data_IF_181453066803
#
_entry.id   IF_181453066803
#
_cell.length_a   1.000
_cell.length_b   1.000
_cell.length_c   1.000
_cell.angle_alpha   90.00
_cell.angle_beta   90.00
_cell.angle_gamma   90.00
#
_symmetry.space_group_name_H-M   'P 1'
#
loop_
_entity.id
_entity.type
_entity.pdbx_description
1 polymer ?
#
# COMPACT_ATOMS: atom_id res chain seq x y z
N UNK A 1 -29.90 33.67 -73.19
CA UNK A 1 -29.72 31.98 -72.68
C UNK A 1 -29.69 31.42 -71.50
N UNK A 2 -29.97 30.39 -70.72
CA UNK A 2 -29.89 29.91 -69.25
C UNK A 2 -28.98 28.71 -69.27
N UNK A 3 -28.20 28.49 -68.81
CA UNK A 3 -27.41 27.61 -68.53
C UNK A 3 -27.80 27.01 -66.69
N UNK A 4 -28.36 25.37 -67.26
CA UNK A 4 -28.37 24.62 -66.22
C UNK A 4 -27.50 23.43 -66.23
N UNK A 5 -27.03 23.11 -65.25
CA UNK A 5 -25.79 22.00 -65.00
C UNK A 5 -26.80 20.75 -64.32
N UNK A 6 -27.04 19.90 -64.65
CA UNK A 6 -27.65 18.48 -64.44
C UNK A 6 -26.97 17.47 -63.67
N UNK A 7 -25.77 17.67 -63.67
CA UNK A 7 -24.77 16.41 -63.61
C UNK A 7 -23.25 16.87 -63.71
N UNK A 8 -22.86 16.66 -62.70
CA UNK A 8 -20.89 17.13 -62.42
C UNK A 8 -20.51 16.91 -63.89
N UNK A 9 -19.09 17.35 -64.14
CA UNK A 9 -18.13 17.16 -65.09
C UNK A 9 -16.50 16.83 -64.19
N UNK A 10 -15.68 16.40 -65.10
CA UNK A 10 -14.26 16.15 -64.36
C UNK A 10 -13.71 17.38 -65.16
N UNK A 11 -12.70 17.63 -64.55
CA UNK A 11 -11.85 19.02 -64.36
C UNK A 11 -10.87 18.90 -64.68
N UNK A 12 -9.94 19.53 -65.06
CA UNK A 12 -8.38 19.21 -65.42
C UNK A 12 -7.51 18.99 -64.63
N UNK A 13 -8.03 19.64 -63.36
CA UNK A 13 -6.61 20.05 -62.17
C UNK A 13 -7.34 19.64 -61.04
N UNK A 14 -7.04 18.33 -60.45
CA UNK A 14 -7.37 17.72 -59.30
C UNK A 14 -6.87 18.18 -57.88
N UNK A 15 -6.43 19.22 -57.84
CA UNK A 15 -5.75 19.64 -56.43
C UNK A 15 -6.31 21.23 -56.32
N UNK A 16 -7.35 21.49 -57.16
CA UNK A 16 -8.29 23.02 -57.26
C UNK A 16 -9.63 22.20 -57.66
N UNK A 17 -10.25 22.83 -56.14
CA UNK A 17 -11.28 22.46 -55.83
C UNK A 17 -12.32 23.09 -55.85
N UNK A 18 -12.16 24.44 -57.17
CA UNK A 18 -12.57 25.22 -57.54
C UNK A 18 -12.26 26.03 -58.95
N UNK A 19 -11.36 24.68 -59.55
CA UNK A 19 -11.31 24.65 -61.39
C UNK A 19 -12.59 25.18 -61.65
N UNK A 20 -12.23 25.46 -63.35
CA UNK A 20 -13.04 25.84 -64.30
C UNK A 20 -12.69 25.01 -65.55
N UNK A 21 -13.79 24.29 -66.24
CA UNK A 21 -13.95 23.95 -67.61
C UNK A 21 -14.66 24.18 -68.22
N UNK A 22 -14.77 24.42 -69.68
CA UNK A 22 -15.31 24.82 -70.93
C UNK A 22 -15.77 24.31 -72.01
N UNK A 23 -16.34 24.44 -73.12
CA UNK A 23 -16.49 23.38 -73.99
C UNK A 23 -14.98 23.58 -74.80
N UNK A 24 -14.50 22.69 -75.86
CA UNK A 24 -13.36 22.94 -76.12
C UNK A 24 -13.27 23.67 -77.44
N UNK A 25 -15.15 23.75 -78.15
CA UNK A 25 -14.07 25.12 -78.94
C UNK A 25 -15.67 25.67 -79.13
N UNK A 26 -15.47 27.04 -79.03
CA UNK A 26 -16.42 28.50 -79.05
C UNK A 26 -17.65 28.31 -80.10
N UNK A 27 -17.78 27.60 -81.33
CA UNK A 27 -18.37 27.02 -82.38
C UNK A 27 -18.99 26.08 -82.02
N UNK A 28 -19.26 25.16 -80.89
CA UNK A 28 -19.74 23.75 -80.08
C UNK A 28 -21.23 24.44 -79.83
N UNK A 29 -21.68 25.71 -79.50
CA UNK A 29 -22.90 26.23 -79.28
C UNK A 29 -23.01 27.69 -79.98
N UNK A 30 -23.64 27.86 -80.87
CA UNK A 30 -24.42 28.77 -81.39
C UNK A 30 -25.64 29.60 -80.89
N UNK A 31 -25.85 31.08 -80.73
CA UNK A 31 -26.88 31.83 -80.64
C UNK A 31 -27.26 32.62 -82.29
N UNK A 32 -28.47 31.90 -82.94
CA UNK A 32 -28.75 32.45 -83.92
C UNK A 32 -30.06 33.53 -83.81
N UNK A 33 -29.62 34.64 -84.10
CA UNK A 33 -30.88 35.99 -83.82
C UNK A 33 -31.31 35.36 -85.38
N UNK A 34 -32.74 35.70 -85.52
CA UNK A 34 -33.31 36.10 -86.77
C UNK A 34 -34.52 37.17 -86.59
N UNK A 35 -34.13 38.24 -87.85
CA UNK A 35 -35.55 39.26 -88.09
C UNK A 35 -36.33 38.64 -88.97
N UNK A 36 -37.23 38.76 -88.86
CA UNK A 36 -38.15 38.66 -90.18
C UNK A 36 -39.17 39.97 -90.31
N UNK A 37 -38.87 40.73 -91.43
CA UNK A 37 -40.00 41.77 -90.80
C UNK A 37 -41.75 41.38 -91.69
N UNK A 38 -42.20 42.14 -92.12
CA UNK A 38 -43.76 42.14 -92.24
C UNK A 38 -44.47 41.41 -93.44
N UNK A 39 -43.24 41.35 -94.66
CA UNK A 39 -43.67 40.72 -95.94
C UNK A 39 -42.82 39.16 -95.85
N UNK A 40 -41.93 39.00 -94.64
CA UNK A 40 -41.44 37.59 -94.69
C UNK A 40 -40.36 37.51 -95.24
N UNK A 41 -39.56 38.76 -95.70
CA UNK A 41 -37.84 38.30 -95.41
C UNK A 41 -37.37 38.25 -94.13
N UNK A 42 -36.25 37.94 -94.10
CA UNK A 42 -35.81 37.34 -92.99
C UNK A 42 -34.10 37.83 -93.15
N UNK A 43 -33.28 37.93 -92.27
CA UNK A 43 -31.82 38.06 -91.97
C UNK A 43 -31.27 37.49 -90.55
N UNK A 44 -30.31 36.59 -90.89
CA UNK A 44 -29.94 36.04 -89.57
C UNK A 44 -28.47 36.39 -88.86
N UNK A 45 -27.92 36.67 -87.58
CA UNK A 45 -26.77 36.64 -87.51
C UNK A 45 -26.65 35.41 -86.38
N UNK A 46 -25.18 35.12 -86.09
CA UNK A 46 -24.97 34.22 -85.27
C UNK A 46 -23.59 34.33 -84.23
N UNK A 47 -23.90 34.23 -83.19
CA UNK A 47 -23.00 34.16 -82.23
C UNK A 47 -22.11 33.07 -81.53
N UNK A 48 -21.35 32.67 -81.55
CA UNK A 48 -20.53 31.47 -80.57
C UNK A 48 -20.47 31.54 -79.25
N UNK A 49 -20.92 30.93 -78.49
CA UNK A 49 -20.94 30.98 -77.16
C UNK A 49 -20.54 29.99 -76.45
N UNK A 50 -19.63 28.96 -76.82
CA UNK A 50 -19.48 27.32 -76.53
C UNK A 50 -18.44 27.52 -75.32
N UNK A 51 -17.38 28.77 -75.49
CA UNK A 51 -16.18 28.50 -74.50
C UNK A 51 -16.88 29.75 -73.28
N UNK A 52 -18.15 30.47 -73.67
CA UNK A 52 -18.22 31.37 -72.53
C UNK A 52 -19.51 30.12 -71.70
N UNK A 53 -19.53 29.16 -71.84
CA UNK A 53 -20.44 28.05 -71.02
C UNK A 53 -19.20 27.27 -69.71
N UNK A 54 -19.00 28.46 -68.71
CA UNK A 54 -18.10 28.25 -68.05
C UNK A 54 -18.84 26.86 -66.89
N UNK A 55 -18.26 25.93 -66.18
CA UNK A 55 -18.32 24.87 -65.52
C UNK A 55 -17.19 24.94 -64.54
N UNK A 56 -17.61 25.26 -63.01
CA UNK A 56 -16.91 25.39 -61.78
C UNK A 56 -16.60 23.90 -61.10
N UNK A 57 -15.63 24.01 -60.55
CA UNK A 57 -15.98 22.67 -59.55
C UNK A 57 -16.22 22.86 -58.47
N UNK A 58 -16.97 21.53 -57.60
CA UNK A 58 -17.11 21.59 -56.61
C UNK A 58 -16.26 19.86 -55.49
N UNK A 59 -15.01 20.44 -55.36
CA UNK A 59 -13.98 19.56 -54.78
C UNK A 59 -14.56 19.17 -53.06
N UNK A 60 -14.29 17.86 -52.28
CA UNK A 60 -14.36 17.84 -51.50
C UNK A 60 -13.92 18.59 -50.23
N UNK A 61 -14.89 18.22 -49.14
CA UNK A 61 -13.88 19.15 -48.03
C UNK A 61 -14.17 18.46 -46.52
N UNK A 62 -13.17 18.89 -45.93
CA UNK A 62 -13.17 18.22 -44.46
C UNK A 62 -12.34 18.83 -43.39
N UNK A 63 -12.89 18.97 -42.24
CA UNK A 63 -12.37 19.51 -41.33
C UNK A 63 -12.28 18.97 -39.57
N UNK A 64 -11.75 19.60 -38.50
CA UNK A 64 -11.85 18.74 -37.09
C UNK A 64 -12.92 18.98 -36.56
N UNK A 65 -13.57 18.93 -35.80
CA UNK A 65 -14.62 19.30 -35.08
C UNK A 65 -14.64 18.39 -33.81
N UNK A 66 -15.54 18.74 -32.35
CA UNK A 66 -15.84 18.14 -31.46
C UNK A 66 -14.52 17.66 -30.40
N UNK A 67 -14.76 17.06 -29.42
CA UNK A 67 -13.86 16.41 -28.41
C UNK A 67 -13.40 15.25 -28.33
N UNK A 68 -11.49 14.90 -28.99
CA UNK A 68 -11.20 13.92 -29.40
C UNK A 68 -11.16 13.16 -28.01
N UNK A 69 -11.47 11.86 -28.17
CA UNK A 69 -11.29 10.26 -27.27
C UNK A 69 -10.02 10.47 -27.04
N UNK A 70 -10.02 9.87 -25.33
CA UNK A 70 -9.35 9.70 -24.82
C UNK A 70 -9.16 7.96 -25.04
N UNK A 71 -7.38 7.26 -25.36
CA UNK A 71 -7.34 6.09 -25.13
C UNK A 71 -6.40 6.00 -23.90
N UNK A 72 -6.60 4.74 -22.82
CA UNK A 72 -6.12 4.81 -21.84
C UNK A 72 -5.81 3.37 -21.80
N UNK A 73 -4.57 3.07 -21.34
CA UNK A 73 -4.14 1.58 -20.59
C UNK A 73 -3.42 1.81 -19.35
N UNK A 74 -3.46 0.39 -18.74
CA UNK A 74 -3.18 0.67 -17.69
C UNK A 74 -2.32 -0.51 -17.10
N UNK A 75 -1.37 -0.23 -16.61
CA UNK A 75 -0.09 -0.92 -16.80
C UNK A 75 -0.43 -2.73 -15.68
N UNK A 76 -1.59 -2.21 -14.79
CA UNK A 76 -2.12 -3.41 -14.30
C UNK A 76 -2.02 -4.62 -15.17
N UNK A 77 -2.60 -4.59 -16.30
CA UNK A 77 -2.38 -5.94 -17.51
C UNK A 77 -1.85 -5.16 -18.78
N UNK A 78 -0.36 -5.00 -18.83
CA UNK A 78 0.21 -5.05 -20.19
C UNK A 78 -0.07 -5.86 -21.20
N UNK A 79 -0.48 -5.29 -21.85
CA UNK A 79 -0.62 -5.66 -23.68
C UNK A 79 -2.61 -5.53 -23.65
N UNK A 80 -3.07 -5.07 -22.95
CA UNK A 80 -4.30 -5.14 -23.28
C UNK A 80 -4.80 -3.84 -23.71
N UNK A 81 -5.35 -3.77 -25.15
CA UNK A 81 -4.95 -2.90 -26.31
C UNK A 81 -6.92 -1.79 -25.76
N UNK A 82 -6.07 -0.64 -25.91
CA UNK A 82 -7.30 0.79 -25.42
C UNK A 82 -8.05 0.97 -26.83
N UNK A 83 -9.21 1.07 -27.29
CA UNK A 83 -9.88 1.44 -28.92
C UNK A 83 -10.69 2.58 -28.83
N UNK A 84 -10.55 3.61 -29.37
CA UNK A 84 -11.12 4.66 -29.36
C UNK A 84 -11.60 5.08 -30.92
N UNK A 85 -12.91 5.81 -31.59
CA UNK A 85 -13.17 6.15 -32.92
C UNK A 85 -13.00 7.56 -32.87
N UNK A 86 -12.32 7.80 -33.51
CA UNK A 86 -11.61 9.52 -34.05
C UNK A 86 -12.47 9.55 -35.31
N UNK A 87 -13.56 8.76 -36.05
CA UNK A 87 -13.88 8.94 -37.49
C UNK A 87 -14.89 10.23 -37.47
N UNK A 88 -15.60 10.12 -35.74
CA UNK A 88 -16.79 11.76 -35.70
C UNK A 88 -15.94 13.21 -35.18
N UNK A 89 -14.56 12.60 -35.32
CA UNK A 89 -13.85 14.06 -34.98
C UNK A 89 -13.60 14.75 -36.49
N UNK A 90 -13.95 14.14 -37.62
CA UNK A 90 -13.86 14.58 -38.86
C UNK A 90 -15.07 14.64 -39.64
N UNK A 91 -15.51 16.07 -39.76
CA UNK A 91 -16.57 16.38 -40.75
C UNK A 91 -16.30 16.48 -42.06
N UNK A 92 -16.62 15.85 -42.95
CA UNK A 92 -16.23 15.57 -44.34
C UNK A 92 -17.01 15.24 -45.18
N UNK A 93 -17.09 16.11 -46.39
CA UNK A 93 -18.28 15.92 -47.42
C UNK A 93 -17.63 15.76 -48.71
N UNK A 94 -17.79 14.84 -50.12
CA UNK A 94 -17.19 14.93 -50.87
C UNK A 94 -18.10 15.83 -52.40
N UNK A 95 -18.71 16.59 -51.52
CA UNK A 95 -18.44 17.62 -53.25
C UNK A 95 -19.95 16.95 -53.92
N UNK A 96 -20.04 17.32 -55.05
CA UNK A 96 -21.49 17.13 -55.91
C UNK A 96 -20.95 15.96 -57.01
N UNK A 97 -19.39 15.80 -57.08
CA UNK A 97 -18.92 14.62 -57.75
C UNK A 97 -19.08 13.48 -57.34
N UNK A 98 -20.01 13.57 -55.93
CA UNK A 98 -19.99 11.90 -55.07
C UNK A 98 -18.98 11.27 -54.42
N UNK A 99 -19.50 9.90 -53.75
CA UNK A 99 -18.08 9.51 -52.90
C UNK A 99 -16.79 9.30 -53.72
N UNK A 100 -15.88 9.39 -53.45
CA UNK A 100 -14.49 8.25 -53.39
C UNK A 100 -14.40 7.58 -52.21
N UNK A 101 -13.14 7.85 -51.67
CA UNK A 101 -12.88 7.74 -50.41
C UNK A 101 -12.35 8.33 -49.24
N UNK A 102 -12.50 7.99 -47.98
CA UNK A 102 -12.24 8.60 -46.70
C UNK A 102 -10.86 7.27 -46.33
N UNK A 103 -9.93 7.76 -45.77
CA UNK A 103 -8.75 7.45 -45.06
C UNK A 103 -8.09 7.84 -44.17
N UNK A 104 -7.68 7.13 -43.13
CA UNK A 104 -6.66 7.93 -42.13
C UNK A 104 -5.38 6.93 -41.86
N UNK A 105 -4.50 8.24 -41.38
CA UNK A 105 -2.81 7.83 -41.83
C UNK A 105 -2.42 8.53 -40.25
N UNK A 106 -1.62 7.71 -39.18
CA UNK A 106 -1.22 8.21 -38.28
C UNK A 106 0.39 8.85 -38.64
N UNK A 107 0.53 9.71 -38.14
CA UNK A 107 1.74 10.70 -38.83
C UNK A 107 2.51 11.17 -37.00
N UNK A 108 4.13 10.85 -37.10
CA UNK A 108 4.64 11.26 -35.77
C UNK A 108 5.69 11.88 -35.85
N UNK A 109 5.93 13.29 -34.91
CA UNK A 109 7.72 13.94 -35.10
C UNK A 109 8.60 12.53 -34.03
N UNK A 110 9.21 12.36 -34.76
CA UNK A 110 10.24 11.59 -34.94
C UNK A 110 11.02 12.05 -33.85
N UNK A 111 11.50 11.21 -32.91
CA UNK A 111 12.85 11.42 -31.51
C UNK A 111 11.39 11.55 -29.93
N UNK A 112 12.09 11.92 -28.80
CA UNK A 112 11.78 12.06 -27.37
C UNK A 112 10.41 11.84 -27.80
N UNK A 113 9.11 10.91 -27.10
CA UNK A 113 8.25 10.60 -26.07
C UNK A 113 8.09 11.69 -24.94
N UNK A 114 8.65 12.07 -24.30
CA UNK A 114 8.47 12.26 -22.95
C UNK A 114 8.47 11.32 -21.81
N UNK A 115 8.24 10.12 -22.61
CA UNK A 115 8.44 8.55 -21.31
C UNK A 115 9.59 8.21 -20.89
N UNK A 116 9.56 7.72 -20.52
CA UNK A 116 10.81 6.85 -19.73
C UNK A 116 10.27 5.43 -19.45
N UNK A 117 11.28 4.41 -20.17
CA UNK A 117 10.93 2.96 -19.66
C UNK A 117 11.12 2.75 -18.35
N UNK A 118 10.69 2.23 -17.19
CA UNK A 118 10.66 1.87 -16.24
C UNK A 118 12.09 0.94 -16.18
N UNK A 119 11.78 -0.07 -16.72
CA UNK A 119 12.74 -1.40 -16.26
C UNK A 119 13.87 -1.25 -17.06
N UNK A 120 14.13 0.01 -17.74
CA UNK A 120 15.85 0.42 -18.07
C UNK A 120 16.22 1.26 -18.20
N UNK A 121 15.72 2.62 -17.61
CA UNK A 121 15.79 4.10 -17.61
C UNK A 121 16.14 4.36 -18.56
N UNK A 122 15.90 4.08 -19.72
CA UNK A 122 16.29 4.95 -21.17
C UNK A 122 15.21 5.54 -21.50
N UNK A 123 15.36 6.76 -21.92
CA UNK A 123 14.23 7.53 -22.58
C UNK A 123 13.51 6.85 -23.94
N UNK A 124 12.31 6.95 -24.15
CA UNK A 124 11.17 5.95 -24.98
C UNK A 124 10.99 7.20 -26.11
N UNK A 125 11.64 7.09 -27.52
CA UNK A 125 11.73 7.48 -28.62
C UNK A 125 10.43 7.38 -29.67
N UNK A 126 10.10 8.20 -30.18
CA UNK A 126 8.83 7.60 -31.30
C UNK A 126 9.50 7.82 -32.47
N UNK A 127 8.40 6.62 -33.55
CA UNK A 127 8.77 6.58 -34.69
C UNK A 127 7.97 5.83 -35.56
N UNK A 128 7.93 5.89 -36.67
CA UNK A 128 6.73 5.36 -37.75
C UNK A 128 7.21 4.17 -38.56
N UNK A 129 6.68 3.23 -37.89
CA UNK A 129 7.20 1.63 -38.80
C UNK A 129 6.05 1.22 -39.57
N UNK A 130 6.27 1.43 -40.57
CA UNK A 130 5.09 1.61 -41.91
C UNK A 130 3.56 2.13 -41.06
N UNK A 131 2.84 2.28 -41.09
CA UNK A 131 1.51 2.59 -40.51
C UNK A 131 1.26 2.63 -39.08
N UNK A 132 2.29 2.14 -37.89
CA UNK A 132 2.35 1.68 -36.80
C UNK A 132 3.11 2.77 -36.17
N UNK A 133 2.78 3.76 -35.06
CA UNK A 133 3.51 4.64 -34.52
C UNK A 133 4.23 3.15 -33.48
N UNK A 134 5.45 3.52 -33.26
CA UNK A 134 5.92 2.56 -31.89
C UNK A 134 6.87 3.80 -31.09
N UNK A 135 6.63 3.91 -30.06
CA UNK A 135 7.56 4.22 -28.73
C UNK A 135 8.77 3.16 -28.52
N UNK A 136 9.47 3.48 -28.65
CA UNK A 136 10.95 2.30 -28.53
C UNK A 136 11.74 2.66 -27.54
N UNK A 137 12.74 1.98 -26.68
CA UNK A 137 13.52 2.90 -25.44
C UNK A 137 14.66 3.02 -26.83
N UNK A 138 15.65 4.42 -26.44
CA UNK A 138 16.18 5.07 -27.49
C UNK A 138 17.29 4.35 -27.67
N UNK A 139 17.77 3.51 -26.63
CA UNK A 139 18.98 2.62 -26.53
C UNK A 139 19.26 1.22 -26.51
N UNK A 140 17.96 0.38 -26.21
CA UNK A 140 18.10 -0.98 -25.91
C UNK A 140 16.94 -1.18 -27.63
N UNK A 141 16.49 -0.31 -28.14
CA UNK A 141 15.42 -0.34 -29.04
C UNK A 141 14.45 -1.52 -28.77
N UNK A 142 13.82 -1.59 -27.51
CA UNK A 142 12.60 -2.29 -26.81
C UNK A 142 11.40 -1.89 -27.27
N UNK A 143 10.70 -2.56 -27.93
CA UNK A 143 9.42 -1.86 -27.80
C UNK A 143 8.48 -1.75 -26.70
N UNK A 144 7.78 -0.33 -26.06
CA UNK A 144 6.96 0.01 -25.22
C UNK A 144 5.64 0.07 -25.17
N UNK A 145 5.22 0.91 -26.43
CA UNK A 145 4.20 0.95 -26.89
C UNK A 145 3.85 1.36 -28.31
N UNK A 146 2.88 0.95 -28.88
CA UNK A 146 2.08 1.05 -30.65
C UNK A 146 1.04 2.05 -30.29
N UNK A 147 0.58 2.66 -31.47
CA UNK A 147 -0.42 3.03 -31.64
C UNK A 147 -0.82 3.01 -33.44
N UNK A 148 -1.76 2.22 -33.68
CA UNK A 148 -2.20 1.65 -35.37
C UNK A 148 -3.70 2.34 -35.34
N UNK A 149 -4.31 2.84 -36.41
CA UNK A 149 -5.67 3.10 -36.99
C UNK A 149 -5.98 2.28 -37.73
N UNK A 150 -7.06 2.09 -37.95
CA UNK A 150 -8.03 0.91 -38.45
C UNK A 150 -8.62 1.78 -39.81
N UNK A 151 -8.84 1.09 -40.93
CA UNK A 151 -9.70 2.15 -42.06
C UNK A 151 -10.98 2.63 -41.66
N UNK A 152 -11.41 2.24 -40.54
CA UNK A 152 -13.04 2.80 -40.05
C UNK A 152 -12.33 4.32 -38.90
N UNK A 153 -11.43 4.61 -38.78
CA UNK A 153 -11.07 5.67 -38.07
C UNK A 153 -10.93 5.29 -36.46
N UNK A 154 -10.76 3.93 -35.86
CA UNK A 154 -10.41 3.62 -34.71
C UNK A 154 -9.07 3.45 -34.50
N UNK A 155 -8.56 4.30 -33.43
CA UNK A 155 -7.36 4.27 -33.35
C UNK A 155 -6.70 3.14 -32.42
N UNK A 156 -5.68 2.41 -32.30
CA UNK A 156 -5.52 1.67 -31.04
C UNK A 156 -4.34 2.03 -30.00
N UNK A 157 -4.29 1.97 -29.01
CA UNK A 157 -2.83 2.34 -27.81
C UNK A 157 -2.89 0.66 -27.20
N UNK A 158 -1.64 0.50 -27.50
CA UNK A 158 -1.31 -0.80 -26.87
C UNK A 158 0.40 -0.67 -25.85
N UNK A 159 0.16 -1.16 -25.20
CA UNK A 159 1.19 -0.78 -23.70
C UNK A 159 2.08 -1.93 -23.64
N UNK A 160 2.84 -2.63 -24.17
CA UNK A 160 3.81 -3.74 -23.50
C UNK A 160 4.69 -3.32 -22.30
N UNK A 161 5.39 -2.16 -22.20
CA UNK A 161 6.13 -2.29 -21.24
C UNK A 161 5.74 -1.03 -20.12
N UNK A 162 5.94 -0.75 -18.94
CA UNK A 162 5.94 0.44 -18.01
C UNK A 162 6.65 1.46 -18.43
N UNK A 163 6.04 2.55 -18.22
CA UNK A 163 6.63 3.74 -17.77
C UNK A 163 6.68 4.67 -16.59
N UNK A 164 7.60 4.97 -16.50
CA UNK A 164 7.86 6.04 -15.55
C UNK A 164 7.20 7.19 -15.08
N UNK A 165 6.28 7.12 -14.35
CA UNK A 165 5.44 8.12 -14.00
C UNK A 165 6.26 8.99 -12.82
N UNK A 166 5.10 10.71 -12.31
CA UNK A 166 6.01 11.81 -11.78
C UNK A 166 5.56 11.92 -10.55
N UNK A 167 3.89 11.61 -9.98
CA UNK A 167 3.60 11.64 -8.80
C UNK A 167 3.88 10.04 -7.29
N UNK A 168 5.04 9.86 -7.76
CA UNK A 168 5.52 8.65 -6.68
C UNK A 168 4.94 8.29 -4.90
N UNK A 169 3.74 9.54 -4.91
CA UNK A 169 2.42 9.36 -3.87
C UNK A 169 1.11 8.87 -4.03
N UNK A 170 1.02 8.11 -5.65
CA UNK A 170 -0.06 8.11 -6.13
C UNK A 170 0.27 7.21 -6.84
N UNK A 171 0.26 5.70 -6.34
CA UNK A 171 0.16 4.98 -6.99
C UNK A 171 -0.96 4.09 -8.03
N UNK A 172 -1.64 4.89 -8.75
CA UNK A 172 -2.57 5.20 -9.59
C UNK A 172 -2.25 6.50 -10.81
N UNK A 173 -1.29 6.95 -11.07
CA UNK A 173 -1.33 7.95 -11.46
C UNK A 173 -1.58 8.01 -13.21
N UNK A 174 -1.61 9.03 -13.59
CA UNK A 174 -1.74 9.18 -15.16
C UNK A 174 -0.34 10.12 -16.24
N UNK A 175 -0.05 9.58 -17.13
CA UNK A 175 0.91 10.05 -18.11
C UNK A 175 0.84 9.65 -19.40
N UNK A 176 1.38 10.96 -20.04
CA UNK A 176 1.41 10.73 -21.30
C UNK A 176 2.40 11.62 -21.98
N UNK A 177 2.39 11.62 -23.80
CA UNK A 177 3.49 12.67 -24.43
C UNK A 177 3.61 13.83 -23.63
N UNK A 178 4.68 14.53 -23.94
CA UNK A 178 5.30 15.51 -23.43
C UNK A 178 4.82 16.87 -24.18
N UNK A 179 3.95 16.46 -25.36
CA UNK A 179 3.54 17.35 -26.54
C UNK A 179 2.28 16.69 -27.25
N UNK A 180 1.63 17.26 -27.82
CA UNK A 180 -0.21 17.26 -28.05
C UNK A 180 0.48 16.32 -29.83
N UNK A 181 1.14 17.17 -30.60
CA UNK A 181 1.20 17.48 -32.23
C UNK A 181 2.38 16.29 -31.99
N UNK A 182 2.95 15.36 -31.14
CA UNK A 182 3.65 14.25 -31.16
C UNK A 182 3.53 13.33 -32.05
N UNK A 183 1.81 12.93 -32.11
CA UNK A 183 1.31 12.33 -32.87
C UNK A 183 0.28 12.57 -33.50
N UNK A 184 0.22 12.35 -35.04
CA UNK A 184 -1.50 13.06 -35.28
C UNK A 184 -1.88 12.01 -36.34
N UNK A 185 -3.02 12.31 -36.46
CA UNK A 185 -4.61 11.58 -37.08
C UNK A 185 -4.38 12.29 -37.87
N UNK A 186 -4.33 12.00 -39.59
CA UNK A 186 -4.89 12.91 -40.79
C UNK A 186 -5.86 11.79 -41.35
N UNK A 187 -6.92 12.63 -41.49
CA UNK A 187 -7.81 11.97 -42.58
C UNK A 187 -8.14 12.98 -43.68
N UNK A 188 -7.68 11.86 -45.08
CA UNK A 188 -7.76 12.25 -46.30
C UNK A 188 -9.19 12.03 -46.87
N UNK A 189 -10.08 12.59 -47.02
CA UNK A 189 -10.75 12.59 -48.02
C UNK A 189 -10.41 12.72 -50.06
N UNK A 190 -11.38 12.00 -50.59
CA UNK A 190 -10.99 11.77 -52.39
C UNK A 190 -12.11 11.87 -52.84
N UNK A 191 -12.78 12.72 -53.72
CA UNK A 191 -14.15 12.56 -54.53
C UNK A 191 -13.59 11.46 -55.57
N UNK A 192 -14.63 11.69 -56.47
CA UNK A 192 -14.94 10.16 -57.51
C UNK A 192 -14.17 10.73 -58.53
N UNK A 193 -14.06 11.97 -58.82
CA UNK A 193 -12.81 12.44 -60.29
C UNK A 193 -11.11 13.00 -59.33
N UNK A 194 -11.20 12.95 -58.33
CA UNK A 194 -9.63 13.20 -57.80
C UNK A 194 -9.30 13.58 -56.87
N UNK A 195 -10.58 14.86 -56.67
CA UNK A 195 -10.18 15.72 -56.09
C UNK A 195 -9.96 15.19 -54.41
N UNK A 196 -8.80 16.03 -53.84
CA UNK A 196 -8.77 15.67 -52.21
C UNK A 196 -8.64 16.47 -51.22
N UNK A 197 -9.21 16.79 -49.97
CA UNK A 197 -8.91 17.42 -48.82
C UNK A 197 -8.52 17.06 -47.47
N UNK A 198 -7.45 17.30 -46.75
CA UNK A 198 -7.34 16.76 -45.48
C UNK A 198 -7.78 17.42 -44.57
N UNK A 199 -7.44 16.77 -43.24
CA UNK A 199 -7.90 17.69 -42.26
C UNK A 199 -6.83 16.72 -40.63
N UNK A 200 -6.19 17.06 -39.77
CA UNK A 200 -5.19 16.59 -38.95
C UNK A 200 -5.51 17.06 -37.61
N UNK A 201 -5.52 15.93 -36.73
CA UNK A 201 -6.23 16.16 -35.23
C UNK A 201 -4.30 16.00 -34.47
N UNK A 202 -3.83 16.58 -33.90
CA UNK A 202 -3.06 16.11 -32.82
C UNK A 202 -3.43 15.11 -31.29
N UNK A 203 -2.84 13.92 -31.17
CA UNK A 203 -3.71 12.82 -30.52
C UNK A 203 -2.78 12.67 -29.36
N UNK A 204 -1.47 12.96 -29.30
CA UNK A 204 -0.22 12.51 -28.86
C UNK A 204 -0.68 12.45 -26.86
N UNK A 205 -1.62 13.95 -26.56
CA UNK A 205 -2.02 13.83 -25.36
C UNK A 205 -3.33 12.95 -24.85
N UNK A 206 -4.03 12.31 -25.89
CA UNK A 206 -4.68 11.71 -25.87
C UNK A 206 -4.22 9.97 -25.36
N UNK A 207 -3.31 9.70 -25.55
CA UNK A 207 -2.39 8.78 -25.06
C UNK A 207 -2.34 8.75 -23.59
N UNK A 208 -2.82 7.67 -23.04
CA UNK A 208 -2.66 8.18 -21.58
C UNK A 208 -2.17 6.50 -21.24
N UNK A 209 -1.53 6.72 -20.27
CA UNK A 209 -0.71 5.34 -19.53
C UNK A 209 -0.95 5.57 -18.07
N UNK A 210 -1.66 4.77 -17.87
CA UNK A 210 -1.85 4.27 -16.12
C UNK A 210 -0.67 3.25 -15.46
N UNK A 211 -0.35 4.00 -14.26
CA UNK A 211 0.33 3.41 -13.23
C UNK A 211 0.19 2.29 -12.73
N UNK A 212 0.60 1.62 -12.26
CA UNK A 212 0.18 -0.18 -11.55
C UNK A 212 1.48 0.22 -10.36
N UNK A 213 1.41 0.82 -9.79
CA UNK A 213 2.07 0.98 -8.91
C UNK A 213 2.47 0.03 -7.35
N UNK A 214 3.60 0.35 -6.13
CA UNK A 214 3.22 -0.61 -5.28
C UNK A 214 2.13 -0.72 -4.47
N UNK A 215 1.80 -1.49 -3.29
CA UNK A 215 0.43 -2.02 -3.10
C UNK A 215 0.78 -2.48 -1.63
N UNK A 216 0.46 -2.14 -0.48
CA UNK A 216 0.65 -2.57 0.83
C UNK A 216 -0.78 -2.25 1.83
N UNK A 217 -0.81 -4.02 2.05
CA UNK A 217 -2.26 -4.00 3.69
C UNK A 217 -1.79 -4.15 4.70
N UNK A 218 -2.25 -4.47 5.46
CA UNK A 218 -1.83 -4.81 6.55
C UNK A 218 -3.28 -6.65 6.87
N UNK A 219 -2.49 -7.50 7.18
CA UNK A 219 -3.42 -8.92 6.78
C UNK A 219 -3.08 -9.41 8.45
N UNK A 220 -3.69 -10.53 8.46
CA UNK A 220 -3.21 -11.72 9.73
C UNK A 220 -3.78 -11.21 10.76
N UNK A 221 -3.10 -12.17 12.23
CA UNK A 221 -2.76 -11.71 13.72
C UNK A 221 -1.58 -11.86 13.93
N UNK A 222 -1.53 -10.42 14.29
CA UNK A 222 0.12 -10.03 14.87
C UNK A 222 0.82 -11.09 16.14
N UNK A 223 1.74 -11.36 15.83
CA UNK A 223 2.34 -11.75 16.81
C UNK A 223 2.21 -10.89 18.35
N UNK A 224 2.56 -12.10 19.46
CA UNK A 224 2.88 -12.02 20.36
C UNK A 224 4.41 -11.75 20.50
N UNK A 225 5.25 -10.32 21.18
CA UNK A 225 6.29 -10.81 22.15
C UNK A 225 6.19 -10.93 23.78
N UNK A 226 6.91 -11.63 24.34
CA UNK A 226 6.92 -11.89 25.59
C UNK A 226 8.28 -12.20 26.29
N UNK A 227 8.11 -11.24 27.38
CA UNK A 227 9.70 -11.39 28.33
C UNK A 227 9.04 -11.26 29.38
N UNK A 228 10.29 -11.73 30.40
CA UNK A 228 9.86 -12.19 31.56
C UNK A 228 11.00 -11.99 32.78
N UNK A 229 11.16 -11.10 33.70
CA UNK A 229 12.03 -10.48 34.43
C UNK A 229 13.06 -11.81 35.44
N UNK A 230 12.36 -12.78 35.00
CA UNK A 230 13.02 -14.02 35.72
C UNK A 230 14.30 -13.76 34.86
N UNK A 231 14.73 -13.77 33.53
CA UNK A 231 16.00 -13.31 32.79
C UNK A 231 15.44 -12.53 31.99
N UNK A 232 15.88 -11.05 32.62
CA UNK A 232 16.22 -9.64 31.62
C UNK A 232 17.35 -10.14 30.65
N UNK A 233 18.01 -10.74 30.96
CA UNK A 233 18.54 -11.02 29.63
C UNK A 233 17.91 -11.90 28.06
N UNK A 234 16.96 -12.27 28.06
CA UNK A 234 16.30 -12.98 27.05
C UNK A 234 15.20 -12.23 26.55
N UNK A 235 15.65 -11.65 25.41
CA UNK A 235 15.17 -11.28 24.07
C UNK A 235 14.04 -11.88 23.87
N UNK A 236 12.32 -11.57 23.73
CA UNK A 236 11.55 -11.82 22.97
C UNK A 236 11.56 -11.17 21.45
N UNK A 237 11.87 -12.16 20.33
CA UNK A 237 11.67 -11.69 18.76
C UNK A 237 10.45 -12.66 17.85
N UNK A 238 10.37 -11.40 17.61
CA UNK A 238 9.04 -12.41 16.30
C UNK A 238 8.84 -11.36 14.91
N UNK A 239 8.76 -12.24 13.85
CA UNK A 239 8.93 -11.89 12.56
C UNK A 239 7.19 -11.16 12.57
N UNK A 240 7.01 -9.95 12.28
CA UNK A 240 5.73 -9.21 11.82
C UNK A 240 5.79 -9.24 9.78
N UNK A 241 6.59 -9.59 9.40
CA UNK A 241 6.76 -9.67 7.61
C UNK A 241 5.28 -10.49 7.40
N UNK A 242 5.11 -11.51 7.66
CA UNK A 242 3.93 -11.93 7.09
C UNK A 242 2.55 -10.93 7.14
N UNK A 243 2.59 -10.32 8.19
CA UNK A 243 1.43 -9.43 8.72
C UNK A 243 1.39 -8.03 7.44
N UNK A 244 2.19 -8.31 6.65
CA UNK A 244 2.01 -7.15 5.28
C UNK A 244 1.63 -8.05 3.79
N UNK A 245 0.62 -7.55 3.50
CA UNK A 245 0.71 -8.37 2.02
C UNK A 245 0.94 -6.73 1.12
N UNK A 246 1.87 -7.30 0.36
CA UNK A 246 2.59 -6.10 -0.83
C UNK A 246 2.80 -6.77 -2.32
N UNK A 247 2.52 -5.69 -2.98
CA UNK A 247 2.94 -6.05 -4.52
C UNK A 247 4.10 -4.69 -4.88
N UNK A 248 4.48 -4.58 -5.56
CA UNK A 248 5.47 -3.81 -6.42
C UNK A 248 4.80 -3.36 -8.20
N UNK A 249 3.34 -3.58 -8.16
CA UNK A 249 2.83 -3.26 -9.45
C UNK A 249 3.96 -3.68 -10.73
N UNK A 250 3.85 -3.65 -11.99
CA UNK A 250 4.25 -3.61 -13.19
C UNK A 250 5.75 -2.73 -13.07
N UNK A 251 6.22 -1.86 -12.16
CA UNK A 251 7.17 -1.38 -12.69
C UNK A 251 8.52 -2.12 -11.96
N UNK A 252 8.44 -3.22 -11.25
CA UNK A 252 9.31 -3.94 -11.27
C UNK A 252 10.11 -3.75 -9.60
N UNK A 253 10.75 -4.56 -9.93
CA UNK A 253 11.03 -4.64 -7.48
C UNK A 253 12.00 -3.39 -7.31
N UNK A 254 11.24 -2.79 -6.36
CA UNK A 254 11.70 -2.33 -5.46
C UNK A 254 12.66 -2.38 -4.42
N UNK A 255 12.13 -2.09 -2.79
CA UNK A 255 12.21 -2.24 -2.01
C UNK A 255 11.25 -2.32 -1.22
N UNK A 256 11.17 -3.29 0.04
CA UNK A 256 9.73 -2.99 1.53
C UNK A 256 11.03 -2.66 2.93
N UNK A 257 10.44 -1.90 3.74
CA UNK A 257 11.25 -1.27 4.64
C UNK A 257 10.53 -1.56 5.83
N UNK A 258 10.87 -1.54 7.02
CA UNK A 258 10.11 -1.55 8.28
C UNK A 258 10.62 -0.01 9.79
N UNK A 259 9.91 0.32 10.21
CA UNK A 259 9.97 1.45 10.99
C UNK A 259 8.82 1.18 11.72
N UNK A 260 9.51 1.37 13.10
CA UNK A 260 9.22 1.72 14.19
C UNK A 260 8.62 3.13 14.59
N UNK A 261 7.30 3.55 14.98
CA UNK A 261 6.67 4.52 15.38
C UNK A 261 6.35 4.80 17.10
N UNK A 262 6.41 5.82 17.56
CA UNK A 262 5.96 5.81 18.99
C UNK A 262 5.11 7.15 19.10
N UNK A 263 4.04 7.01 20.24
CA UNK A 263 3.79 8.11 20.63
C UNK A 263 3.92 8.05 21.96
N UNK A 264 5.04 9.30 21.52
CA UNK A 264 5.81 9.66 22.65
C UNK A 264 5.38 10.35 24.13
N UNK A 265 5.43 9.49 25.54
CA UNK A 265 4.87 9.68 26.77
C UNK A 265 4.80 8.72 27.40
N UNK A 266 3.58 8.58 28.36
CA UNK A 266 3.21 7.54 29.57
C UNK A 266 3.17 5.74 28.64
N UNK A 267 3.56 5.30 29.03
CA UNK A 267 3.38 3.54 28.34
C UNK A 267 2.49 2.85 29.38
N UNK A 268 2.24 3.53 30.12
CA UNK A 268 1.29 2.95 31.26
C UNK A 268 2.26 2.06 31.94
N UNK A 269 3.28 1.56 32.06
CA UNK A 269 4.24 1.18 33.11
C UNK A 269 4.35 1.55 33.92
N UNK A 270 4.69 1.22 34.81
CA UNK A 270 5.85 1.62 36.42
C UNK A 270 6.75 0.42 36.43
N UNK A 271 8.28 1.28 36.72
CA UNK A 271 9.29 0.46 37.04
C UNK A 271 9.86 0.12 38.50
N UNK A 272 9.42 -1.05 38.91
CA UNK A 272 9.19 -1.66 40.11
C UNK A 272 10.21 -1.13 40.95
N UNK A 273 11.35 -0.93 40.70
CA UNK A 273 12.63 -0.59 41.41
C UNK A 273 12.56 1.24 42.13
N UNK A 274 12.04 1.78 41.19
CA UNK A 274 11.80 3.23 41.60
C UNK A 274 10.80 3.90 41.17
N UNK A 275 9.60 3.02 41.20
CA UNK A 275 8.43 3.55 41.72
C UNK A 275 8.18 4.34 40.39
N UNK A 276 8.76 4.73 39.86
CA UNK A 276 8.90 6.39 38.68
C UNK A 276 7.68 5.11 37.62
N UNK A 277 7.07 6.12 36.90
CA UNK A 277 6.49 5.77 35.82
C UNK A 277 7.53 6.03 34.12
N UNK A 278 6.91 4.76 33.47
CA UNK A 278 7.86 4.66 31.87
C UNK A 278 7.35 5.23 31.24
N UNK A 279 8.08 6.34 30.94
CA UNK A 279 8.14 6.98 29.09
C UNK A 279 8.16 6.26 28.03
N UNK A 280 7.73 6.47 26.65
CA UNK A 280 8.00 5.90 25.75
C UNK A 280 9.00 7.10 25.07
N UNK A 281 9.77 6.66 23.98
CA UNK A 281 10.64 7.74 23.40
C UNK A 281 10.94 6.96 21.67
N UNK A 282 11.46 7.56 21.03
CA UNK A 282 11.93 6.75 19.87
C UNK A 282 13.53 7.69 19.84
N UNK A 283 14.59 6.72 19.86
CA UNK A 283 16.00 7.04 20.27
C UNK A 283 16.40 6.40 18.52
N UNK A 284 16.72 7.21 17.66
CA UNK A 284 16.99 6.52 16.57
C UNK A 284 16.23 6.01 15.52
N UNK A 285 16.19 4.71 15.70
CA UNK A 285 14.88 3.67 15.17
C UNK A 285 14.40 2.23 16.40
N UNK A 286 15.17 2.85 17.48
CA UNK A 286 14.90 2.30 18.57
C UNK A 286 13.68 2.52 19.55
N UNK A 287 12.79 2.32 19.98
CA UNK A 287 12.13 2.53 20.79
C UNK A 287 11.91 2.51 22.24
N UNK A 288 12.11 3.32 23.22
CA UNK A 288 12.78 3.29 24.89
C UNK A 288 11.79 3.27 25.59
N UNK A 289 11.55 2.79 26.45
CA UNK A 289 10.96 2.80 27.72
C UNK A 289 11.63 3.56 28.25
N UNK A 290 11.86 4.33 29.30
CA UNK A 290 12.14 4.77 30.23
C UNK A 290 11.87 5.39 31.53
N UNK A 291 12.26 5.28 32.71
CA UNK A 291 11.68 6.10 33.75
C UNK A 291 12.10 7.29 33.65
N UNK A 292 10.38 8.05 34.37
CA UNK A 292 10.31 9.74 33.63
C UNK A 292 11.15 10.64 34.72
N UNK A 293 11.80 10.31 35.78
CA UNK A 293 12.65 11.29 36.27
C UNK A 293 14.00 11.08 35.98
N UNK A 294 14.41 9.76 36.31
CA UNK A 294 15.80 9.03 36.10
C UNK A 294 16.70 8.32 34.81
N UNK A 295 15.29 8.97 34.38
CA UNK A 295 15.89 8.15 32.30
C UNK A 295 16.26 6.64 32.26
N UNK A 296 16.42 5.80 32.98
CA UNK A 296 16.85 5.12 33.21
C UNK A 296 16.24 3.78 32.32
N UNK A 297 16.62 2.95 31.21
CA UNK A 297 15.83 2.41 30.35
C UNK A 297 15.33 1.09 31.58
N UNK A 298 14.00 0.90 30.78
CA UNK A 298 13.23 -0.21 31.53
C UNK A 298 13.15 -1.07 30.22
N UNK A 299 12.75 -1.25 28.88
CA UNK A 299 12.83 -1.66 27.70
C UNK A 299 13.12 -1.17 26.68
N UNK A 300 13.48 -2.38 25.48
CA UNK A 300 13.73 -1.68 24.14
C UNK A 300 12.69 -2.51 22.94
N UNK A 301 12.41 -1.94 22.54
CA UNK A 301 11.84 -2.18 20.54
C UNK A 301 12.78 -2.04 20.12
N UNK A 302 12.98 -3.08 18.92
CA UNK A 302 14.27 -2.73 17.38
C UNK A 302 13.19 -3.09 16.53
N UNK A 303 13.13 -3.07 15.54
CA UNK A 303 13.07 -3.85 14.33
C UNK A 303 13.47 -4.00 12.50
N UNK A 304 14.20 -5.67 12.66
CA UNK A 304 15.30 -5.86 11.80
C UNK A 304 15.10 -5.38 9.77
N UNK A 305 15.69 -5.69 9.19
CA UNK A 305 15.84 -5.17 7.90
C UNK A 305 14.17 -6.47 7.78
N UNK A 306 14.67 -7.29 7.95
CA UNK A 306 13.59 -8.83 7.40
C UNK A 306 12.33 -8.76 8.22
N UNK A 307 12.23 -7.32 9.01
CA UNK A 307 10.26 -7.06 9.86
C UNK A 307 10.55 -7.64 10.89
N UNK A 308 11.31 -8.55 11.31
CA UNK A 308 11.53 -9.17 12.62
C UNK A 308 11.62 -7.86 13.78
N UNK A 309 10.97 -7.99 14.60
CA UNK A 309 10.49 -7.16 15.90
C UNK A 309 11.37 -7.88 17.28
N UNK A 310 11.61 -6.74 17.89
CA UNK A 310 12.34 -7.31 19.11
C UNK A 310 11.95 -6.81 20.34
N UNK A 311 11.47 -7.19 21.09
CA UNK A 311 11.73 -6.90 23.12
C UNK A 311 12.68 -7.33 23.73
N UNK A 312 13.18 -6.29 24.46
CA UNK A 312 14.04 -6.56 25.32
C UNK A 312 14.05 -5.84 26.98
N UNK A 313 13.63 -6.26 28.04
CA UNK A 313 13.24 -5.78 29.34
C UNK A 313 14.46 -5.99 29.94
N UNK A 314 14.82 -4.64 30.48
CA UNK A 314 16.18 -4.19 31.07
C UNK A 314 15.80 -4.65 32.53
N UNK A 315 14.91 -3.99 33.22
CA UNK A 315 13.67 -3.52 34.22
C UNK A 315 12.39 -4.22 34.76
N UNK A 316 12.58 -4.26 35.86
CA UNK A 316 11.02 -5.15 36.32
C UNK A 316 9.54 -4.02 36.21
N UNK A 317 8.71 -4.37 36.13
CA UNK A 317 7.60 -3.45 35.83
C UNK A 317 6.80 -4.04 37.17
N UNK A 318 5.82 -2.94 37.26
CA UNK A 318 4.88 -3.12 38.18
C UNK A 318 3.65 -3.62 38.13
N UNK A 319 3.01 -5.24 38.36
CA UNK A 319 1.86 -5.97 37.49
C UNK A 319 0.63 -5.39 38.73
N UNK A 320 -0.89 -5.96 37.77
CA UNK A 320 -2.06 -5.57 38.43
C UNK A 320 -2.12 -6.09 39.54
N UNK A 321 -2.13 -7.70 39.36
CA UNK A 321 -2.68 -8.83 39.83
C UNK A 321 -2.07 -8.77 41.02
N UNK A 322 -1.52 -8.89 42.33
CA UNK A 322 -0.44 -9.27 43.52
C UNK A 322 -1.10 -10.76 43.80
N UNK A 323 -1.95 -11.32 43.93
CA UNK A 323 -2.62 -12.58 43.71
C UNK A 323 -2.05 -13.70 42.52
N UNK A 324 -1.85 -13.02 41.64
CA UNK A 324 -0.73 -14.16 40.37
C UNK A 324 0.67 -13.69 40.50
N UNK A 325 1.24 -15.19 40.84
CA UNK A 325 3.07 -14.81 40.54
C UNK A 325 3.84 -15.09 39.61
N UNK A 326 2.32 -15.33 38.44
CA UNK A 326 3.49 -14.97 37.08
C UNK A 326 2.01 -14.06 36.24
N UNK A 327 1.95 -12.89 36.85
CA UNK A 327 0.80 -11.88 35.69
C UNK A 327 1.62 -11.20 34.66
N UNK A 328 0.54 -10.61 33.59
CA UNK A 328 1.11 -10.09 32.48
C UNK A 328 0.24 -9.18 32.37
N UNK A 329 1.72 -7.86 31.72
CA UNK A 329 1.00 -6.52 31.92
C UNK A 329 1.82 -5.80 30.08
N UNK A 330 1.00 -4.96 29.84
CA UNK A 330 1.56 -4.51 28.65
C UNK A 330 1.28 -3.35 28.68
N UNK A 331 1.38 -2.42 27.07
CA UNK A 331 1.26 -1.00 27.27
C UNK A 331 -0.19 -0.56 27.92
N UNK A 332 -0.51 0.64 28.22
CA UNK A 332 -1.73 0.71 28.06
C UNK A 332 -2.63 1.18 26.69
N UNK A 333 -2.49 1.06 25.53
CA UNK A 333 -2.87 1.29 24.67
C UNK A 333 -2.06 0.65 23.70
N UNK A 334 -2.53 0.05 22.13
CA UNK A 334 -1.94 -0.86 21.43
C UNK A 334 -1.34 0.41 20.82
N UNK A 335 -1.90 1.48 20.36
CA UNK A 335 -0.98 2.29 19.24
C UNK A 335 0.09 3.05 19.74
N UNK A 336 0.22 2.98 20.80
CA UNK A 336 1.27 3.99 21.25
C UNK A 336 2.87 3.12 21.03
N UNK A 337 3.14 1.91 20.29
CA UNK A 337 3.85 1.67 19.33
C UNK A 337 3.68 1.04 18.28
N UNK A 338 3.70 1.68 17.16
CA UNK A 338 3.77 1.12 15.75
C UNK A 338 4.91 0.36 14.76
N UNK A 339 4.21 -0.40 13.98
CA UNK A 339 5.06 -0.99 13.16
C UNK A 339 4.62 -0.56 11.77
N UNK A 340 5.55 0.39 10.78
CA UNK A 340 4.97 0.62 9.68
C UNK A 340 6.02 -0.22 8.49
N UNK A 341 5.20 -0.77 7.47
CA UNK A 341 6.19 -1.21 6.58
C UNK A 341 5.94 0.06 5.12
N UNK A 342 7.46 0.38 4.24
CA UNK A 342 6.77 0.86 3.94
C UNK A 342 7.45 0.37 2.16
N UNK A 343 6.66 0.08 0.78
CA UNK A 343 7.10 -0.51 -0.28
C UNK A 343 7.14 0.15 -1.22
N UNK A 344 8.36 0.44 -2.47
CA UNK A 344 8.58 1.39 -3.13
C UNK A 344 8.82 0.25 -4.31
N UNK A 345 8.50 0.73 -5.36
CA UNK A 345 8.59 0.07 -6.70
C UNK A 345 10.06 0.37 -7.48
N UNK A 346 10.07 0.14 -8.66
CA UNK A 346 11.27 0.55 -9.48
C UNK A 346 11.76 1.77 -10.05
N UNK A 347 10.32 2.94 -10.23
CA UNK A 347 10.57 4.25 -10.45
C UNK A 347 10.05 4.87 -9.49
N UNK A 348 10.22 4.56 -8.07
CA UNK A 348 9.67 5.16 -7.16
C UNK A 348 8.51 5.44 -6.44
N UNK A 349 7.48 4.74 -6.84
CA UNK A 349 6.36 5.53 -6.30
C UNK A 349 6.63 4.61 -4.86
N UNK A 350 5.25 4.69 -4.30
CA UNK A 350 5.78 4.50 -2.72
C UNK A 350 4.11 4.13 -1.76
N UNK A 351 3.79 2.64 -0.90
CA UNK A 351 2.68 2.83 -0.51
C UNK A 351 3.06 2.27 1.05
N UNK A 352 2.13 2.61 1.92
CA UNK A 352 2.92 2.17 3.14
C UNK A 352 1.50 1.56 3.86
N UNK A 353 1.73 0.79 5.12
CA UNK A 353 0.18 0.48 5.98
C UNK A 353 1.40 0.28 7.45
N UNK A 354 0.43 0.29 8.01
CA UNK A 354 0.91 0.36 9.78
C UNK A 354 0.20 -0.47 10.54
N UNK A 355 0.82 -1.11 11.22
CA UNK A 355 0.26 -2.29 12.74
C UNK A 355 0.60 -1.34 14.34
N UNK A 356 -0.86 -1.21 14.69
CA UNK A 356 -0.17 -0.90 15.74
C UNK A 356 0.19 -2.29 16.79
N UNK A 357 1.25 -2.31 17.76
CA UNK A 357 1.63 -3.30 18.07
C UNK A 357 1.99 -2.87 20.33
N UNK A 358 1.39 -1.95 20.65
CA UNK A 358 2.24 -1.71 21.68
C UNK A 358 1.02 -2.76 22.96
N UNK A 359 -0.15 -3.75 22.63
CA UNK A 359 -0.51 -4.53 23.61
C UNK A 359 0.34 -5.92 22.90
N UNK A 360 0.81 -5.95 21.78
CA UNK A 360 1.60 -7.17 21.60
C UNK A 360 2.93 -7.57 22.86
N UNK A 361 3.28 -6.34 22.95
CA UNK A 361 4.22 -6.42 24.16
C UNK A 361 4.13 -6.96 25.24
N UNK A 362 4.40 -7.67 25.68
CA UNK A 362 3.63 -8.55 27.31
C UNK A 362 5.43 -8.49 28.04
N UNK A 363 5.21 -8.24 29.30
CA UNK A 363 5.71 -8.23 30.40
C UNK A 363 5.38 -9.55 31.37
N UNK A 364 6.52 -10.48 31.55
CA UNK A 364 5.39 -11.43 32.38
C UNK A 364 6.17 -10.90 33.92
N UNK A 365 5.42 -11.63 34.70
CA UNK A 365 5.88 -11.24 36.23
C UNK A 365 6.89 -12.40 36.60
N UNK A 366 7.74 -11.95 37.56
CA UNK A 366 8.53 -12.74 37.90
C UNK A 366 8.39 -12.66 39.31
N UNK A 367 7.28 -13.28 40.34
CA UNK A 367 6.43 -13.20 41.66
C UNK A 367 7.05 -14.66 42.53
N UNK A 368 7.01 -14.00 43.69
CA UNK A 368 7.25 -15.08 45.11
C UNK A 368 6.61 -16.16 44.47
N UNK A 369 7.83 -17.17 44.99
CA UNK A 369 7.55 -18.80 45.07
C UNK A 369 8.57 -19.18 46.21
N UNK A 370 7.84 -20.19 46.42
CA UNK A 370 8.41 -20.74 47.74
C UNK A 370 7.69 -22.98 47.83
N UNK A 371 8.82 -23.81 48.11
CA UNK A 371 9.02 -25.01 47.92
C UNK A 371 9.33 -25.73 49.28
N UNK A 372 8.73 -27.07 49.74
CA UNK A 372 9.09 -27.52 50.88
C UNK A 372 10.11 -28.69 50.29
N UNK A 373 11.24 -28.72 51.70
CA UNK A 373 12.46 -29.71 50.40
C UNK A 373 13.07 -30.58 51.62
N UNK A 374 14.27 -31.16 51.19
CA UNK A 374 14.79 -31.58 52.64
C UNK A 374 14.06 -32.65 53.51
N UNK A 375 15.08 -33.33 54.34
CA UNK A 375 14.57 -33.90 55.31
C UNK A 375 14.01 -33.06 56.61
N UNK A 376 12.84 -33.47 57.12
CA UNK A 376 12.73 -32.31 58.68
C UNK A 376 13.49 -32.60 59.65
N UNK A 377 13.88 -32.24 60.54
CA UNK A 377 15.28 -31.84 61.29
C UNK A 377 13.68 -32.59 62.80
N UNK A 378 14.11 -33.40 63.68
CA UNK A 378 13.39 -34.21 64.74
C UNK A 378 13.97 -32.98 65.89
N UNK A 379 12.72 -32.53 66.75
CA UNK A 379 12.75 -31.93 67.95
C UNK A 379 12.81 -33.15 69.18
N UNK A 380 14.10 -33.38 69.90
CA UNK A 380 13.60 -34.07 71.17
C UNK A 380 13.85 -33.67 72.32
N UNK A 381 12.97 -33.77 73.55
CA UNK A 381 13.79 -33.71 74.75
C UNK A 381 13.82 -34.58 75.63
N UNK A 382 13.89 -34.70 77.18
CA UNK A 382 14.11 -35.55 78.14
C UNK A 382 13.49 -35.21 79.12
N UNK A 383 12.66 -36.25 79.45
CA UNK A 383 11.89 -35.63 80.86
C UNK A 383 12.76 -35.91 82.22
N UNK A 384 14.11 -36.32 82.11
CA UNK A 384 14.83 -36.40 83.11
C UNK A 384 15.05 -34.84 83.48
N UNK A 385 14.84 -33.86 82.61
CA UNK A 385 15.49 -32.47 82.97
C UNK A 385 14.26 -32.10 81.96
N UNK A 386 13.28 -31.18 82.84
CA UNK A 386 12.08 -30.91 82.41
C UNK A 386 11.96 -29.30 81.99
N UNK A 387 12.91 -28.70 82.08
CA UNK A 387 14.04 -26.98 81.78
C UNK A 387 14.67 -26.86 80.94
N UNK A 388 14.94 -28.26 80.05
CA UNK A 388 16.22 -28.46 78.66
C UNK A 388 14.89 -28.28 77.72
N UNK A 389 14.88 -27.21 76.87
CA UNK A 389 14.47 -27.04 75.22
C UNK A 389 15.22 -27.79 74.31
N UNK A 390 14.20 -27.96 72.94
CA UNK A 390 15.32 -28.16 71.68
C UNK A 390 14.68 -27.25 71.32
N UNK A 391 15.91 -26.83 70.13
CA UNK A 391 15.67 -25.74 69.37
C UNK A 391 15.96 -26.57 67.92
N UNK A 392 15.72 -26.13 66.65
CA UNK A 392 16.22 -26.89 65.41
C UNK A 392 15.82 -25.97 64.31
N UNK A 393 16.31 -25.86 63.59
CA UNK A 393 16.07 -24.43 62.25
C UNK A 393 15.24 -25.53 61.31
N UNK A 394 14.27 -24.86 60.71
CA UNK A 394 13.36 -25.71 59.96
C UNK A 394 13.57 -25.05 58.37
N UNK A 395 14.35 -23.63 58.81
CA UNK A 395 14.70 -22.44 57.62
C UNK A 395 15.16 -23.30 56.04
N UNK A 396 16.01 -24.13 56.36
CA UNK A 396 16.78 -24.76 55.10
C UNK A 396 15.69 -25.95 54.29
N UNK A 397 14.22 -26.28 55.43
CA UNK A 397 13.44 -26.80 54.62
C UNK A 397 12.28 -26.04 53.25
N UNK A 398 12.57 -24.73 53.40
CA UNK A 398 11.81 -23.63 52.39
C UNK A 398 12.67 -23.35 51.43
N UNK A 399 12.42 -23.44 50.23
CA UNK A 399 13.03 -23.18 49.19
C UNK A 399 12.23 -21.49 48.59
N UNK A 400 12.72 -20.65 49.27
CA UNK A 400 11.85 -19.86 48.97
C UNK A 400 12.58 -18.94 47.55
N UNK A 401 11.95 -18.18 46.80
CA UNK A 401 12.42 -16.47 46.05
C UNK A 401 11.75 -15.44 45.63
N UNK A 402 11.58 -14.85 46.10
CA UNK A 402 11.10 -12.90 46.30
C UNK A 402 10.82 -12.86 44.71
N UNK A 403 11.01 -13.36 43.66
CA UNK A 403 11.03 -12.74 42.11
C UNK A 403 12.48 -11.50 42.01
N UNK A 404 11.91 -11.10 40.82
CA UNK A 404 12.48 -10.02 40.43
C UNK A 404 12.09 -8.96 41.00
N UNK A 405 11.08 -8.79 41.57
CA UNK A 405 10.85 -7.47 42.25
C UNK A 405 11.66 -6.83 43.25
N UNK A 406 12.30 -7.79 44.14
CA UNK A 406 13.59 -7.47 45.09
C UNK A 406 12.92 -8.38 46.42
N UNK A 407 13.51 -8.20 47.27
CA UNK A 407 13.69 -8.72 48.46
C UNK A 407 11.58 -8.15 49.20
N UNK A 408 10.66 -9.37 49.35
CA UNK A 408 9.65 -8.94 50.16
C UNK A 408 9.85 -9.57 51.52
N UNK A 409 8.87 -9.91 51.70
CA UNK A 409 9.17 -10.56 53.41
C UNK A 409 8.71 -12.35 53.94
N UNK A 410 9.06 -12.90 54.36
CA UNK A 410 9.35 -14.72 54.68
C UNK A 410 9.25 -14.35 56.34
N UNK A 411 7.87 -15.23 56.25
CA UNK A 411 7.10 -15.42 58.09
C UNK A 411 6.88 -16.97 58.26
N UNK A 412 6.92 -17.37 59.38
CA UNK A 412 7.14 -18.63 59.95
C UNK A 412 5.84 -18.39 60.95
N UNK A 413 5.42 -19.00 60.80
CA UNK A 413 3.63 -19.24 61.74
C UNK A 413 3.24 -20.75 62.00
N UNK A 414 3.03 -21.42 63.66
CA UNK A 414 2.36 -22.49 63.64
C UNK A 414 0.79 -22.43 63.71
N UNK A 415 0.11 -23.66 62.92
CA UNK A 415 -0.73 -24.33 63.04
C UNK A 415 -0.92 -25.58 63.93
N UNK A 416 -2.41 -25.33 64.11
CA UNK A 416 -2.73 -26.54 64.76
C UNK A 416 -4.24 -27.06 64.52
N UNK A 417 -4.22 -28.24 64.56
CA UNK A 417 -6.04 -28.53 64.93
C UNK A 417 -5.94 -29.16 66.34
N UNK A 418 -6.93 -28.14 66.97
CA UNK A 418 -7.40 -28.39 68.09
C UNK A 418 -7.83 -29.84 68.49
N UNK A 419 -8.04 -30.01 69.80
CA UNK A 419 -7.99 -31.51 70.22
C UNK A 419 -6.78 -32.25 71.12
N UNK A 420 -7.25 -33.50 70.87
CA UNK A 420 -6.41 -34.66 71.77
C UNK A 420 -5.17 -35.13 70.83
N UNK A 421 -3.87 -34.25 71.48
CA UNK A 421 -2.49 -34.80 71.08
C UNK A 421 -2.22 -36.70 70.88
N UNK A 422 -3.26 -37.08 71.93
CA UNK A 422 -2.67 -38.64 71.56
C UNK A 422 -1.66 -38.80 72.83
N UNK A 423 -1.30 -37.91 73.75
CA UNK A 423 -0.61 -37.94 74.71
C UNK A 423 -1.51 -37.90 75.90
N UNK A 424 -0.79 -38.56 77.01
CA UNK A 424 -1.13 -38.44 78.67
C UNK A 424 -0.27 -37.89 79.34
N UNK A 425 -0.59 -37.34 80.15
CA UNK A 425 0.47 -36.64 81.41
C UNK A 425 0.22 -37.63 82.53
N UNK A 426 1.16 -38.15 82.78
CA UNK A 426 1.50 -38.70 84.00
C UNK A 426 1.65 -38.79 85.36
N UNK A 427 1.31 -37.14 85.67
CA UNK A 427 1.18 -36.77 86.87
C UNK A 427 -0.40 -36.63 86.85
N UNK A 428 -0.93 -36.00 86.39
CA UNK A 428 -2.67 -36.22 86.40
C UNK A 428 -3.40 -37.58 85.80
N UNK A 429 -2.94 -38.31 84.78
CA UNK A 429 -3.25 -39.56 84.39
C UNK A 429 -4.31 -38.99 83.13
N UNK A 430 -4.33 -37.42 83.08
CA UNK A 430 -5.39 -36.98 81.49
C UNK A 430 -4.78 -36.94 80.63
N UNK A 431 -5.67 -36.92 79.82
CA UNK A 431 -5.16 -36.80 78.15
C UNK A 431 -4.80 -35.30 77.71
N UNK A 432 -3.78 -35.04 76.93
CA UNK A 432 -3.26 -33.72 76.43
C UNK A 432 -3.69 -33.18 75.08
N UNK A 433 -4.55 -32.25 75.53
CA UNK A 433 -5.45 -31.60 74.29
C UNK A 433 -4.43 -30.28 73.85
N UNK A 434 -4.29 -30.08 72.58
CA UNK A 434 -3.20 -28.90 71.97
C UNK A 434 -4.51 -28.14 71.31
N UNK A 435 -3.76 -26.71 71.57
CA UNK A 435 -4.09 -25.73 71.37
C UNK A 435 -3.76 -24.81 70.30
N UNK A 436 -3.59 -23.62 69.95
CA UNK A 436 -2.79 -22.23 69.74
C UNK A 436 -3.48 -21.27 69.86
N UNK A 437 -2.33 -20.96 71.17
CA UNK A 437 -2.41 -19.55 72.08
C UNK A 437 -1.61 -18.38 71.50
N UNK A 438 -2.04 -17.32 70.37
CA UNK A 438 -1.16 -16.36 69.73
C UNK A 438 -0.53 -17.48 68.70
N UNK A 439 1.25 -17.04 69.12
CA UNK A 439 2.23 -17.98 68.35
C UNK A 439 2.38 -19.47 68.66
N UNK A 440 2.25 -19.37 69.72
CA UNK A 440 2.38 -20.87 70.66
C UNK A 440 2.02 -21.51 70.60
N UNK A 441 1.88 -23.26 70.18
CA UNK A 441 1.04 -24.49 70.78
C UNK A 441 1.17 -24.81 71.74
N UNK A 442 0.16 -24.54 72.43
CA UNK A 442 -0.23 -25.28 74.03
C UNK A 442 -0.34 -26.78 74.19
N UNK A 443 0.08 -27.67 74.76
CA UNK A 443 -0.19 -29.09 75.02
C UNK A 443 -0.51 -28.83 76.26
N UNK A 444 -2.68 -29.15 76.84
CA UNK A 444 -2.69 -29.01 77.93
C UNK A 444 -3.70 -30.18 78.56
N UNK A 445 -3.85 -30.28 79.68
CA UNK A 445 -4.60 -31.50 80.32
C UNK A 445 -5.85 -31.23 79.68
N UNK A 446 -6.89 -32.37 79.63
CA UNK A 446 -7.75 -32.60 79.48
C UNK A 446 -9.15 -31.47 80.40
N UNK A 447 -8.77 -32.38 81.27
CA UNK A 447 -9.88 -31.42 82.10
C UNK A 447 -9.51 -30.41 83.14
N UNK A 448 -7.97 -30.61 83.57
CA UNK A 448 -7.03 -29.61 84.32
C UNK A 448 -6.80 -28.46 83.78
N UNK A 449 -6.89 -28.68 82.55
CA UNK A 449 -6.15 -27.19 81.91
C UNK A 449 -4.64 -26.70 82.10
N UNK A 450 -3.76 -27.81 82.87
CA UNK A 450 -2.39 -27.70 83.48
C UNK A 450 -1.62 -27.16 82.37
N UNK A 451 -0.49 -27.01 82.35
CA UNK A 451 0.06 -26.56 80.74
C UNK A 451 0.96 -27.86 80.93
N UNK A 452 1.84 -28.51 79.71
CA UNK A 452 2.31 -29.54 79.50
C UNK A 452 3.69 -29.69 78.69
N UNK A 453 3.48 -29.11 77.64
CA UNK A 453 4.39 -28.24 77.01
C UNK A 453 3.97 -27.17 75.17
N UNK A 454 5.03 -26.42 75.22
CA UNK A 454 4.73 -25.65 74.61
C UNK A 454 5.69 -25.51 73.11
N UNK A 455 5.18 -25.20 71.88
CA UNK A 455 5.76 -24.90 70.61
C UNK A 455 5.69 -23.79 70.15
N UNK A 456 7.26 -23.24 70.00
CA UNK A 456 7.12 -21.74 69.25
C UNK A 456 7.61 -21.37 68.10
N UNK A 457 8.15 -20.79 67.17
CA UNK A 457 8.89 -19.98 66.29
C UNK A 457 9.75 -19.23 66.52
N UNK A 458 10.96 -19.19 67.10
CA UNK A 458 11.79 -18.08 67.64
C UNK A 458 11.71 -17.12 66.80
N UNK A 459 11.64 -15.48 67.33
CA UNK A 459 11.81 -15.01 66.52
C UNK A 459 13.37 -14.34 65.66
#
# INVERSE_FOLDING_TARGET
VTLDQLRAVVHPNATNPDDSTSLTADNLVTLTATITDKDGDSAQATLNIGQNLVFKDDGPSISTTGVEPTLTVDETVLGTDANQSFAANFNSAFGADGAGTLSYALGVVAGASGLTDTATGHAVNLSLNGTVVEGRTATSDLLVFTVSVAANGVVTLDQLRAVVHTDASNPDDSTSLTADNLVTLTATITDKDGDSAQATLNIGQNLVFKDDGPSITTTGTEPTLTVDETVLATDATQSFAANFNSAFGADGAGTLTYALGVVAGASGLTDTASGEAVNLSLNGTVVEGRTALSSLLVFTVSVAADGSVTLDQLRAVVHPDASNPDDSTSLTSDNLVTLTATKTDGDGDSAQATLNIGQNLVFKDDGPSITTTGAEPTLTVDETILATNATQSFAANFNSAFGADGAGTLTYALGVVAGASGLTDTASGEGVNLSLNGTVVEGRTATGNLLVFTVSVAA
#
